data_IF_159535096014
#
_entry.id   IF_159535096014
#
_cell.length_a   1.000
_cell.length_b   1.000
_cell.length_c   1.000
_cell.angle_alpha   90.00
_cell.angle_beta   90.00
_cell.angle_gamma   90.00
#
_symmetry.space_group_name_H-M   'P 1'
#
loop_
_entity.id
_entity.type
_entity.pdbx_description
1 polymer ?
#
# COMPACT_ATOMS: atom_id res chain seq x y z
N UNK A 1 4.89 -23.91 0.33
CA UNK A 1 4.01 -23.59 -1.14
C UNK A 1 5.17 -23.01 -2.03
N UNK A 2 4.26 -22.58 -3.02
CA UNK A 2 5.31 -21.64 -4.43
C UNK A 2 4.43 -20.15 -4.20
N UNK A 3 5.19 -19.43 -4.34
CA UNK A 3 4.88 -17.86 -4.41
C UNK A 3 5.20 -17.31 -5.94
N UNK A 4 3.90 -16.76 -6.49
CA UNK A 4 4.13 -16.04 -7.42
C UNK A 4 4.94 -14.70 -7.37
N UNK A 5 5.54 -14.12 -8.39
CA UNK A 5 6.30 -12.94 -7.84
C UNK A 5 5.80 -12.16 -9.34
N UNK A 6 4.93 -11.58 -9.78
CA UNK A 6 5.34 -10.08 -11.26
C UNK A 6 5.92 -8.82 -10.61
N UNK A 7 6.83 -8.38 -11.11
CA UNK A 7 7.21 -6.98 -11.62
C UNK A 7 7.04 -6.36 -12.79
N UNK A 8 6.49 -5.17 -12.79
CA UNK A 8 6.39 -4.57 -13.88
C UNK A 8 7.54 -3.06 -13.93
N UNK A 9 8.39 -3.66 -14.79
CA UNK A 9 9.65 -3.03 -14.95
C UNK A 9 9.35 -1.00 -15.13
N UNK A 10 8.20 -1.22 -16.21
CA UNK A 10 7.91 0.31 -15.95
C UNK A 10 6.87 0.83 -15.30
N UNK A 11 6.69 2.43 -15.77
CA UNK A 11 5.37 2.76 -15.15
C UNK A 11 3.97 2.68 -15.26
N UNK A 12 3.86 2.08 -14.05
CA UNK A 12 2.38 1.09 -14.72
C UNK A 12 0.88 1.57 -14.04
N UNK A 13 -0.41 1.98 -14.97
CA UNK A 13 -1.59 2.78 -14.30
C UNK A 13 -2.10 1.71 -12.85
N UNK A 14 -2.15 2.59 -11.94
CA UNK A 14 -2.88 2.06 -10.78
C UNK A 14 -4.37 1.40 -10.52
N UNK A 15 -4.58 1.72 -11.63
CA UNK A 15 -6.55 0.85 -12.23
C UNK A 15 -6.04 -0.43 -12.63
N UNK A 16 -5.26 -0.45 -13.64
CA UNK A 16 -4.22 -1.99 -14.11
C UNK A 16 -4.46 -2.78 -13.26
N UNK A 17 -3.64 -2.40 -11.85
CA UNK A 17 -3.01 -3.12 -10.67
C UNK A 17 -4.36 -3.75 -9.85
N UNK A 18 -4.97 -2.37 -9.46
CA UNK A 18 -6.18 -2.58 -8.54
C UNK A 18 -7.19 -3.86 -9.23
N UNK A 19 -7.39 -3.64 -10.66
CA UNK A 19 -7.94 -4.77 -11.04
C UNK A 19 -7.52 -6.12 -10.98
N UNK A 20 -6.33 -6.23 -11.38
CA UNK A 20 -5.36 -7.93 -11.10
C UNK A 20 -5.32 -8.08 -9.82
N UNK A 21 -4.79 -6.94 -8.68
CA UNK A 21 -4.74 -7.71 -7.48
C UNK A 21 -6.73 -7.54 -7.13
N UNK A 22 -7.60 -6.78 -7.41
CA UNK A 22 -9.09 -7.36 -7.06
C UNK A 22 -9.14 -8.99 -7.73
N UNK A 23 -8.93 -9.22 -8.91
CA UNK A 23 -8.78 -10.79 -9.38
C UNK A 23 -8.20 -11.80 -8.68
N UNK A 24 -6.86 -11.64 -8.38
CA UNK A 24 -6.42 -12.54 -7.76
C UNK A 24 -6.77 -12.60 -6.12
N UNK A 25 -7.30 -11.52 -5.74
CA UNK A 25 -8.25 -11.62 -4.00
C UNK A 25 -8.98 -12.62 -4.41
N UNK A 26 -10.33 -12.05 -5.29
CA UNK A 26 -11.41 -13.08 -5.67
C UNK A 26 -11.26 -14.41 -6.00
N UNK A 27 -10.00 -14.69 -6.12
CA UNK A 27 -9.61 -15.99 -6.58
C UNK A 27 -9.43 -17.17 -5.53
N UNK A 28 -8.24 -16.10 -4.57
CA UNK A 28 -8.30 -17.06 -2.99
C UNK A 28 -9.55 -17.01 -2.17
N UNK A 29 -10.47 -16.07 -2.73
CA UNK A 29 -11.63 -15.85 -1.76
C UNK A 29 -12.81 -17.07 -2.04
N UNK A 30 -12.53 -17.10 -3.61
CA UNK A 30 -13.50 -18.06 -4.02
C UNK A 30 -13.08 -19.90 -3.88
N UNK A 31 -11.74 -19.83 -3.79
CA UNK A 31 -11.39 -20.98 -3.53
C UNK A 31 -11.45 -21.34 -1.72
N UNK A 32 -11.55 -19.95 -0.95
CA UNK A 32 -12.08 -20.63 0.54
C UNK A 32 -13.41 -20.49 0.50
N UNK A 33 -14.56 -20.32 -0.08
CA UNK A 33 -16.16 -20.35 -0.04
C UNK A 33 -15.91 -21.65 -0.21
N UNK A 34 -15.42 -21.65 -1.42
CA UNK A 34 -15.54 -23.77 -1.94
C UNK A 34 -15.13 -24.71 -1.43
N UNK A 35 -14.19 -24.20 -0.38
CA UNK A 35 -13.15 -25.43 0.49
C UNK A 35 -14.13 -25.08 1.59
N UNK A 36 -15.12 -23.99 2.29
CA UNK A 36 -16.43 -24.58 3.06
C UNK A 36 -17.75 -25.07 2.64
N UNK A 37 -17.72 -25.22 1.48
CA UNK A 37 -18.76 -26.03 0.77
C UNK A 37 -18.22 -27.67 0.95
N UNK A 38 -17.11 -27.86 0.31
CA UNK A 38 -16.98 -29.28 0.30
C UNK A 38 -16.54 -29.89 1.38
N UNK A 39 -16.19 -29.39 2.20
CA UNK A 39 -16.63 -30.17 3.92
C UNK A 39 -17.94 -30.88 3.99
N UNK A 40 -18.68 -30.24 3.37
CA UNK A 40 -20.52 -31.34 3.34
C UNK A 40 -20.27 -32.47 1.67
N UNK A 41 -19.50 -32.04 0.65
CA UNK A 41 -19.29 -33.17 -0.40
C UNK A 41 -17.95 -33.59 -0.65
N UNK A 42 -18.47 -34.92 -1.19
CA UNK A 42 -17.43 -36.10 -1.18
C UNK A 42 -16.67 -35.61 -2.75
N UNK A 43 -16.24 -35.09 -3.09
CA UNK A 43 -15.68 -34.39 -4.56
C UNK A 43 -14.13 -33.76 -4.23
N UNK A 44 -12.95 -33.66 -4.58
CA UNK A 44 -11.96 -33.39 -5.01
C UNK A 44 -11.57 -31.59 -4.93
N UNK A 45 -11.50 -30.98 -4.21
CA UNK A 45 -11.24 -29.78 -4.63
C UNK A 45 -9.95 -29.29 -5.53
N UNK A 46 -9.65 -28.08 -6.35
CA UNK A 46 -8.42 -28.04 -7.17
C UNK A 46 -7.64 -27.04 -5.86
N UNK A 47 -6.19 -27.46 -5.97
CA UNK A 47 -5.03 -26.66 -5.38
C UNK A 47 -5.94 -25.38 -5.12
N UNK A 48 -5.31 -24.91 -3.79
CA UNK A 48 -5.66 -23.25 -3.86
C UNK A 48 -4.48 -22.41 -4.90
N UNK A 49 -5.13 -21.47 -5.21
CA UNK A 49 -4.48 -20.11 -5.73
C UNK A 49 -3.14 -20.11 -5.02
N UNK A 50 -2.24 -19.78 -5.92
CA UNK A 50 -0.73 -19.34 -5.22
C UNK A 50 -0.56 -18.00 -4.88
N UNK A 51 -0.04 -17.59 -3.64
CA UNK A 51 -0.12 -16.54 -2.82
C UNK A 51 1.31 -15.39 -4.16
N UNK A 52 0.53 -14.42 -4.24
CA UNK A 52 1.30 -13.51 -5.12
C UNK A 52 1.62 -12.70 -4.37
N UNK A 53 2.76 -11.67 -5.08
CA UNK A 53 3.57 -10.63 -4.55
C UNK A 53 3.54 -9.44 -6.40
N UNK A 54 2.62 -8.51 -6.28
CA UNK A 54 3.09 -7.55 -7.58
C UNK A 54 3.71 -6.58 -6.84
N UNK A 55 4.98 -6.32 -7.48
CA UNK A 55 6.24 -5.13 -7.71
C UNK A 55 5.81 -4.28 -8.72
N UNK A 56 5.83 -3.01 -8.85
CA UNK A 56 5.29 -1.93 -9.50
C UNK A 56 5.98 -0.43 -9.12
N UNK A 57 6.23 0.61 -10.03
CA UNK A 57 5.59 2.00 -9.45
C UNK A 57 4.40 2.38 -10.20
N UNK A 58 3.65 2.82 -10.08
CA UNK A 58 2.44 3.81 -10.38
C UNK A 58 2.75 5.35 -11.39
N UNK A 59 2.03 5.29 -12.27
CA UNK A 59 1.83 6.79 -12.66
C UNK A 59 1.47 7.67 -10.85
N UNK A 60 1.45 9.10 -10.99
CA UNK A 60 1.58 9.64 -9.84
C UNK A 60 0.04 9.71 -9.43
N UNK A 61 -0.28 9.19 -8.25
CA UNK A 61 -1.18 8.87 -7.41
C UNK A 61 -1.48 9.35 -6.09
N UNK A 62 -2.46 9.84 -5.63
CA UNK A 62 -2.78 9.82 -4.50
C UNK A 62 -4.11 8.90 -3.71
N UNK A 63 -3.94 8.31 -2.94
CA UNK A 63 -4.80 7.26 -2.70
C UNK A 63 -5.45 7.26 -1.11
N UNK A 64 -6.98 7.29 -0.78
CA UNK A 64 -6.98 7.25 0.35
C UNK A 64 -7.63 5.86 0.92
N UNK A 65 -7.40 5.68 2.41
CA UNK A 65 -7.79 4.62 3.08
C UNK A 65 -8.78 4.48 3.63
N UNK A 66 -9.40 3.46 3.81
CA UNK A 66 -10.54 3.31 5.00
C UNK A 66 -10.79 4.72 6.18
N UNK A 67 -9.59 5.10 6.97
CA UNK A 67 -10.24 6.22 7.58
C UNK A 67 -10.42 7.38 7.08
N UNK A 68 -10.16 8.23 5.56
CA UNK A 68 -10.26 9.18 5.27
C UNK A 68 -11.90 9.11 3.94
N UNK A 69 -11.90 7.59 4.57
CA UNK A 69 -13.98 7.66 3.58
C UNK A 69 -14.84 8.35 4.04
N UNK A 70 -15.72 8.80 3.44
CA UNK A 70 -17.13 9.25 3.80
C UNK A 70 -17.65 7.83 4.08
N UNK A 71 -18.49 7.81 5.41
CA UNK A 71 -19.20 6.93 6.00
C UNK A 71 -20.20 5.93 4.96
N UNK A 72 -20.59 6.28 3.88
CA UNK A 72 -21.65 6.28 3.07
C UNK A 72 -21.13 5.23 2.03
N UNK A 73 -19.50 5.18 1.73
CA UNK A 73 -18.83 4.38 0.97
C UNK A 73 -18.34 2.95 1.64
N UNK A 74 -18.81 2.52 3.21
CA UNK A 74 -18.85 1.10 3.48
C UNK A 74 -19.78 0.34 3.76
N UNK A 75 -20.99 0.46 3.15
CA UNK A 75 -22.35 0.12 2.87
C UNK A 75 -22.84 -0.56 1.82
N UNK A 76 -23.47 -1.71 1.78
CA UNK A 76 -23.81 -1.91 0.31
C UNK A 76 -25.44 -1.41 0.64
N UNK A 77 -25.65 -0.44 -0.71
CA UNK A 77 -27.01 0.29 -1.02
C UNK A 77 -27.75 -1.09 -1.66
N UNK A 78 -28.67 -1.40 -0.38
CA UNK A 78 -29.93 -1.93 -0.60
C UNK A 78 -30.95 -0.60 -1.55
N UNK A 79 -31.21 -1.26 -2.40
CA UNK A 79 -32.61 -0.76 -3.04
C UNK A 79 -33.51 -0.90 -3.16
N UNK A 80 -33.91 -0.38 -1.44
CA UNK A 80 -35.68 -0.99 -1.32
C UNK A 80 -35.64 0.01 -0.22
N UNK A 81 -36.52 1.31 -0.53
CA UNK A 81 -37.30 2.47 0.59
C UNK A 81 -37.95 3.22 -0.69
N UNK A 82 -38.54 2.60 -0.87
CA UNK A 82 -40.33 3.04 -1.02
C UNK A 82 -40.36 5.04 -1.08
N UNK A 83 -41.22 5.21 -2.53
CA UNK A 83 -41.84 6.55 -2.89
C UNK A 83 -42.61 7.03 -1.67
N UNK A 84 -42.72 8.25 -1.63
CA UNK A 84 -43.76 9.00 -0.95
C UNK A 84 -44.20 10.57 -1.78
N UNK A 85 -44.94 10.82 -2.31
CA UNK A 85 -44.78 11.72 -3.59
C UNK A 85 -45.88 13.41 -3.05
N UNK A 86 -44.77 13.97 -2.81
CA UNK A 86 -46.19 15.21 -2.52
C UNK A 86 -45.50 16.68 -3.57
N UNK A 87 -46.40 17.32 -4.20
CA UNK A 87 -45.57 17.77 -5.54
C UNK A 87 -46.17 19.79 -5.05
N UNK A 88 -44.85 20.46 -5.84
CA UNK A 88 -45.12 22.02 -6.28
C UNK A 88 -43.92 22.09 -7.25
N UNK A 89 -44.57 22.38 -8.49
CA UNK A 89 -43.56 23.25 -9.59
C UNK A 89 -42.67 24.47 -9.03
N UNK A 90 -40.97 24.68 -9.37
CA UNK A 90 -40.43 25.55 -9.57
C UNK A 90 -39.29 25.35 -10.77
N UNK A 91 -39.67 25.55 -11.87
CA UNK A 91 -38.54 25.73 -12.93
C UNK A 91 -37.52 26.49 -12.70
N UNK A 92 -36.39 25.64 -12.60
CA UNK A 92 -34.86 26.39 -12.81
C UNK A 92 -33.78 25.24 -13.49
N UNK A 93 -33.38 25.26 -14.45
CA UNK A 93 -32.32 24.77 -15.11
C UNK A 93 -31.77 23.76 -14.45
N UNK A 94 -31.70 22.50 -15.07
CA UNK A 94 -30.53 21.19 -14.89
C UNK A 94 -28.94 21.71 -15.48
N UNK A 95 -28.69 22.02 -14.51
CA UNK A 95 -27.62 22.34 -14.53
C UNK A 95 -26.84 20.29 -13.94
N UNK A 96 -26.27 19.69 -14.60
CA UNK A 96 -25.48 18.44 -14.82
C UNK A 96 -24.86 18.30 -13.45
N UNK A 97 -25.81 17.60 -12.80
CA UNK A 97 -24.89 17.10 -11.08
C UNK A 97 -23.60 16.29 -11.18
N UNK A 98 -22.71 17.19 -11.99
CA UNK A 98 -21.44 16.07 -11.68
C UNK A 98 -21.40 15.70 -10.58
N UNK A 99 -21.42 14.46 -9.98
CA UNK A 99 -21.38 13.68 -9.15
C UNK A 99 -19.67 13.68 -8.20
N UNK A 100 -19.76 15.28 -7.63
CA UNK A 100 -18.18 15.60 -7.06
C UNK A 100 -17.80 14.73 -5.94
N UNK A 101 -17.12 13.51 -6.78
CA UNK A 101 -16.93 12.94 -5.04
C UNK A 101 -16.35 14.27 -4.14
N UNK A 102 -16.44 14.21 -2.88
CA UNK A 102 -15.81 15.06 -1.71
C UNK A 102 -14.54 14.21 -1.54
N UNK A 103 -13.61 15.24 -1.89
CA UNK A 103 -12.32 14.66 -1.15
C UNK A 103 -11.83 14.91 0.36
N UNK A 104 -11.47 14.02 0.69
CA UNK A 104 -11.04 14.19 2.25
C UNK A 104 -10.20 15.39 2.68
N UNK A 105 -10.42 15.66 3.49
CA UNK A 105 -9.52 17.18 4.30
C UNK A 105 -8.17 17.66 3.62
N UNK A 106 -7.31 16.72 3.46
CA UNK A 106 -5.78 16.54 3.34
C UNK A 106 -5.67 16.76 1.55
N UNK A 107 -6.88 16.31 0.92
CA UNK A 107 -6.79 16.14 -0.92
C UNK A 107 -7.43 17.42 -1.08
N UNK A 108 -8.33 18.31 -0.33
CA UNK A 108 -8.90 19.81 -0.59
C UNK A 108 -7.95 20.37 -1.06
N UNK A 109 -7.22 20.90 -0.04
CA UNK A 109 -6.23 21.81 -0.20
C UNK A 109 -5.22 21.51 -1.70
N UNK A 110 -5.08 20.58 -2.04
CA UNK A 110 -4.34 20.38 -3.42
C UNK A 110 -5.05 19.66 -4.76
N UNK A 111 -6.54 20.20 -4.53
CA UNK A 111 -7.35 19.56 -5.64
C UNK A 111 -6.67 20.58 -6.86
N UNK A 112 -6.03 21.28 -7.08
CA UNK A 112 -5.78 22.05 -8.51
C UNK A 112 -4.38 20.59 -8.94
N UNK A 113 -3.95 19.49 -8.23
CA UNK A 113 -2.78 19.08 -8.68
C UNK A 113 -3.90 17.57 -9.43
N UNK A 114 -5.20 17.53 -8.41
CA UNK A 114 -5.58 16.05 -8.72
C UNK A 114 -6.22 16.28 -10.31
N UNK A 115 -6.21 14.95 -10.74
CA UNK A 115 -6.80 14.50 -12.22
C UNK A 115 -8.21 13.27 -11.23
N UNK A 116 -9.44 13.67 -11.60
CA UNK A 116 -10.51 13.15 -10.77
C UNK A 116 -10.99 11.81 -11.95
N UNK A 117 -11.22 10.91 -10.74
CA UNK A 117 -11.11 9.47 -11.06
C UNK A 117 -12.29 9.33 -12.69
N UNK A 118 -12.84 10.25 -12.77
CA UNK A 118 -13.77 10.00 -13.81
C UNK A 118 -13.60 11.56 -14.87
N UNK A 119 -13.49 11.89 -16.15
CA UNK A 119 -13.26 10.63 -17.07
C UNK A 119 -12.00 10.45 -17.08
N UNK A 120 -11.78 9.38 -17.44
CA UNK A 120 -10.37 8.59 -18.13
C UNK A 120 -9.42 9.59 -18.60
N UNK A 121 -8.18 10.12 -18.59
CA UNK A 121 -7.04 9.89 -19.47
C UNK A 121 -6.83 8.84 -19.71
N UNK A 122 -6.51 8.47 -20.61
CA UNK A 122 -5.22 7.34 -21.12
C UNK A 122 -3.83 7.73 -20.48
N UNK A 123 -3.45 6.40 -19.93
CA UNK A 123 -2.32 6.53 -19.14
C UNK A 123 -1.57 6.54 -19.65
N UNK A 124 -1.41 7.19 -21.20
CA UNK A 124 -0.64 7.62 -22.17
C UNK A 124 -0.59 8.94 -21.91
N UNK A 125 -1.34 9.83 -21.66
CA UNK A 125 -1.50 11.10 -21.28
C UNK A 125 -1.83 11.73 -19.96
N UNK A 126 -0.90 11.73 -19.20
CA UNK A 126 -1.17 12.19 -17.83
C UNK A 126 -0.27 13.71 -17.70
N UNK A 127 -0.93 14.53 -17.30
CA UNK A 127 -0.47 16.03 -17.61
C UNK A 127 0.70 16.05 -16.91
N UNK A 128 1.50 17.23 -16.79
CA UNK A 128 2.99 16.88 -16.22
C UNK A 128 2.22 17.81 -14.82
N UNK A 129 2.55 17.52 -13.60
CA UNK A 129 2.51 18.04 -12.61
C UNK A 129 1.09 17.35 -11.86
N UNK A 130 0.41 16.31 -12.43
CA UNK A 130 -0.78 16.25 -12.15
C UNK A 130 -0.26 14.88 -11.94
N UNK A 131 -1.57 14.20 -10.28
CA UNK A 131 -1.75 13.03 -9.84
C UNK A 131 -3.30 12.57 -9.74
N UNK A 132 -3.57 11.01 -10.14
CA UNK A 132 -4.64 10.72 -9.95
C UNK A 132 -4.94 10.79 -8.49
N UNK A 133 -6.73 10.81 -8.35
CA UNK A 133 -7.13 10.22 -7.08
C UNK A 133 -8.22 9.26 -7.32
N UNK A 134 -6.99 7.84 -6.16
CA UNK A 134 -8.30 6.51 -5.76
C UNK A 134 -8.64 6.76 -4.22
N UNK A 135 -9.84 6.63 -4.24
CA UNK A 135 -10.28 5.43 -3.06
C UNK A 135 -10.17 4.36 -2.62
N UNK A 136 -9.46 3.98 -1.79
CA UNK A 136 -9.18 2.52 -1.59
C UNK A 136 -9.70 1.94 -0.20
N UNK A 137 -9.84 0.57 -0.15
CA UNK A 137 -9.76 -0.15 1.05
C UNK A 137 -9.15 -0.83 1.69
N UNK A 138 -8.26 -0.09 1.65
CA UNK A 138 -6.57 -0.06 2.55
C UNK A 138 -6.84 0.38 3.52
N UNK A 139 -5.88 0.17 4.80
CA UNK A 139 -5.94 0.80 6.05
C UNK A 139 -5.26 2.06 5.75
N UNK A 140 -5.13 2.61 7.09
CA UNK A 140 -4.66 3.93 7.04
C UNK A 140 -5.43 5.18 6.47
N UNK A 141 -5.04 6.54 5.86
CA UNK A 141 -5.30 7.66 5.28
C UNK A 141 -4.64 7.56 4.40
N UNK A 142 -4.63 8.94 3.64
CA UNK A 142 -4.13 9.56 2.66
C UNK A 142 -3.14 9.08 2.08
N UNK A 143 -2.43 8.77 1.43
CA UNK A 143 -0.69 8.88 0.83
C UNK A 143 -0.38 9.13 -0.70
N UNK A 144 0.80 8.78 -1.00
CA UNK A 144 1.23 9.39 -2.26
C UNK A 144 1.94 8.08 -2.77
N UNK A 145 1.63 7.52 -4.66
CA UNK A 145 2.61 6.79 -4.25
C UNK A 145 2.95 7.20 -6.24
N UNK A 146 4.27 6.68 -6.64
CA UNK A 146 4.45 7.61 -7.58
C UNK A 146 5.97 7.15 -8.37
N UNK A 147 6.70 7.57 -9.45
CA UNK A 147 7.85 7.49 -9.97
C UNK A 147 8.88 7.57 -8.24
N UNK A 148 9.88 6.86 -8.74
CA UNK A 148 10.73 6.86 -7.23
C UNK A 148 10.27 5.88 -6.15
N UNK A 149 8.92 5.75 -6.54
CA UNK A 149 8.99 4.48 -5.36
C UNK A 149 8.54 3.17 -5.78
N UNK A 150 8.88 2.30 -4.86
CA UNK A 150 8.85 1.07 -5.56
C UNK A 150 7.37 0.57 -4.31
N UNK A 151 6.42 0.32 -4.98
CA UNK A 151 5.13 -0.27 -4.38
C UNK A 151 5.06 -1.97 -4.63
N UNK A 152 4.42 -2.40 -3.71
CA UNK A 152 4.70 -4.16 -3.27
C UNK A 152 3.54 -4.45 -2.56
N UNK A 153 2.73 -5.22 -3.92
CA UNK A 153 1.40 -5.40 -3.12
C UNK A 153 1.69 -7.13 -2.47
N UNK A 154 1.04 -7.17 -1.37
CA UNK A 154 0.93 -9.16 -0.77
C UNK A 154 -0.64 -9.67 -0.52
N UNK A 155 -1.15 -10.28 -1.50
CA UNK A 155 -2.16 -11.06 -1.92
C UNK A 155 -2.01 -12.52 -1.22
N UNK A 156 -2.30 -12.80 -0.13
CA UNK A 156 -2.22 -13.82 0.53
C UNK A 156 -3.16 -14.63 1.02
N UNK A 157 -2.96 -15.77 1.37
CA UNK A 157 -3.87 -16.26 2.38
C UNK A 157 -3.02 -16.17 3.70
N UNK A 158 -3.37 -15.61 4.67
CA UNK A 158 -2.37 -15.45 5.92
C UNK A 158 -2.97 -16.22 7.03
N UNK A 159 -3.21 -17.07 7.39
CA UNK A 159 -4.51 -18.62 7.34
C UNK A 159 -3.28 -19.40 7.52
N UNK A 160 -2.95 -19.46 6.27
CA UNK A 160 -2.18 -20.83 5.27
C UNK A 160 -0.83 -20.41 5.85
N UNK A 161 -0.30 -19.22 6.16
CA UNK A 161 0.70 -19.30 6.37
C UNK A 161 0.92 -18.64 8.01
N UNK A 162 0.31 -19.02 8.75
CA UNK A 162 0.03 -18.89 10.29
C UNK A 162 0.24 -17.44 10.88
N UNK A 163 0.06 -16.58 9.61
CA UNK A 163 0.02 -14.66 10.43
C UNK A 163 -1.25 -14.27 10.73
N UNK A 164 -1.30 -13.72 11.63
CA UNK A 164 -1.87 -12.39 12.19
C UNK A 164 -2.23 -11.13 11.53
N UNK A 165 -3.43 -10.58 11.50
CA UNK A 165 -2.63 -9.42 10.65
C UNK A 165 -1.93 -8.25 10.67
N UNK A 166 -1.45 -8.30 12.44
CA UNK A 166 -0.41 -8.13 13.27
C UNK A 166 0.90 -8.07 12.75
N UNK A 167 1.11 -9.84 12.75
CA UNK A 167 2.01 -10.47 12.22
C UNK A 167 2.05 -10.09 11.13
N UNK A 168 1.43 -9.85 9.73
CA UNK A 168 1.79 -9.65 8.60
C UNK A 168 2.24 -8.44 8.35
N UNK A 169 1.92 -6.82 9.26
CA UNK A 169 2.17 -5.84 8.97
C UNK A 169 3.70 -5.82 9.27
N UNK A 170 3.81 -6.15 10.76
CA UNK A 170 5.58 -6.26 11.31
C UNK A 170 6.21 -7.58 10.08
N UNK A 171 5.86 -8.34 9.25
CA UNK A 171 6.34 -8.80 8.51
C UNK A 171 7.30 -8.10 7.31
N UNK A 172 6.19 -7.39 7.30
CA UNK A 172 5.98 -6.50 5.86
C UNK A 172 7.25 -4.95 5.77
N UNK A 173 7.24 -4.70 7.56
CA UNK A 173 7.89 -3.30 8.47
C UNK A 173 9.33 -4.20 8.63
N UNK A 174 9.52 -5.42 8.95
CA UNK A 174 11.01 -6.16 8.90
C UNK A 174 11.61 -6.67 7.72
N UNK A 175 10.79 -6.88 6.55
CA UNK A 175 11.34 -6.85 5.52
C UNK A 175 12.32 -6.01 4.67
N UNK A 176 11.38 -4.94 5.07
CA UNK A 176 11.66 -3.49 4.88
C UNK A 176 13.10 -2.81 5.25
N UNK A 177 13.17 -3.65 6.37
CA UNK A 177 14.21 -3.42 7.42
C UNK A 177 15.31 -3.88 6.89
N UNK A 178 15.11 -5.85 6.85
CA UNK A 178 16.12 -6.19 6.04
C UNK A 178 17.01 -5.73 5.20
N UNK A 179 16.05 -5.18 3.81
CA UNK A 179 16.85 -4.46 2.26
C UNK A 179 17.32 -3.01 2.58
N UNK A 180 17.10 -2.50 3.94
CA UNK A 180 17.65 -1.19 4.66
C UNK A 180 19.20 -1.90 4.78
N UNK A 181 19.23 -2.30 5.70
CA UNK A 181 19.99 -3.56 6.17
C UNK A 181 21.31 -3.24 5.30
N UNK A 182 20.75 -3.96 4.02
CA UNK A 182 21.34 -4.79 3.03
C UNK A 182 22.12 -2.80 1.95
N UNK A 183 21.65 -1.96 2.39
CA UNK A 183 22.01 -0.82 1.83
C UNK A 183 22.76 0.21 3.13
N UNK A 184 23.30 -0.82 4.47
CA UNK A 184 24.02 0.33 5.64
C UNK A 184 22.97 1.31 5.72
N UNK A 185 21.80 1.46 6.01
CA UNK A 185 20.63 1.93 6.30
C UNK A 185 19.96 1.07 7.46
N UNK A 186 20.06 2.26 9.07
CA UNK A 186 19.23 1.43 10.09
C UNK A 186 17.72 1.85 9.76
N UNK A 187 17.10 1.02 9.67
CA UNK A 187 15.77 0.89 10.02
C UNK A 187 14.98 0.77 11.06
N UNK A 188 13.65 1.77 11.50
CA UNK A 188 13.11 0.93 12.96
C UNK A 188 12.06 1.26 12.49
N UNK A 189 10.78 0.62 13.09
CA UNK A 189 9.57 0.73 13.65
C UNK A 189 9.21 1.91 14.72
N UNK A 190 8.17 2.33 14.90
CA UNK A 190 7.10 3.11 15.65
C UNK A 190 6.22 2.78 16.09
N UNK A 191 5.14 3.68 17.25
CA UNK A 191 3.97 3.51 17.23
C UNK A 191 3.03 3.30 15.97
N UNK A 192 3.52 4.57 14.81
CA UNK A 192 3.14 4.65 13.68
C UNK A 192 3.64 3.94 12.73
N UNK A 193 2.66 3.32 11.94
CA UNK A 193 2.46 2.09 10.94
C UNK A 193 3.78 2.55 9.96
N UNK A 194 4.61 1.37 9.23
CA UNK A 194 5.73 1.90 8.54
C UNK A 194 7.05 1.39 8.60
N UNK A 195 8.08 1.89 7.79
CA UNK A 195 9.31 2.18 8.10
C UNK A 195 9.79 3.31 7.99
N UNK A 196 10.88 3.49 9.32
CA UNK A 196 11.29 4.95 9.84
C UNK A 196 12.38 5.02 9.60
N UNK A 197 13.43 5.94 9.45
CA UNK A 197 14.84 6.25 9.89
C UNK A 197 15.15 7.76 10.43
N UNK A 198 16.44 7.16 11.28
CA UNK A 198 16.70 8.51 11.94
C UNK A 198 17.30 9.52 10.61
N UNK A 199 16.64 10.82 10.76
CA UNK A 199 17.57 11.97 9.61
C UNK A 199 18.92 12.20 10.05
N UNK A 200 19.84 12.66 8.84
CA UNK A 200 21.23 12.32 9.32
C UNK A 200 21.33 13.52 10.14
N UNK A 201 22.15 13.02 11.02
CA UNK A 201 22.85 13.88 12.65
C UNK A 201 23.11 15.20 11.72
N UNK A 202 22.54 16.87 11.94
CA UNK A 202 23.02 18.01 11.15
C UNK A 202 23.98 17.97 12.03
N UNK A 203 25.18 18.46 11.09
CA UNK A 203 26.54 19.07 12.28
C UNK A 203 25.71 20.17 13.38
N UNK A 204 25.62 19.97 14.27
CA UNK A 204 25.74 20.81 15.66
C UNK A 204 26.16 22.16 15.26
N UNK A 205 25.48 23.01 15.38
CA UNK A 205 26.30 24.50 15.57
C UNK A 205 26.78 24.72 16.67
N UNK A 206 27.85 25.18 16.57
CA UNK A 206 29.04 25.31 17.54
C UNK A 206 27.89 24.98 19.09
N UNK A 207 29.19 24.69 20.45
CA UNK A 207 28.49 24.48 21.56
C UNK A 207 28.46 26.20 21.75
N UNK A 208 27.26 26.57 21.81
CA UNK A 208 27.05 27.64 22.29
C UNK A 208 27.77 27.53 23.74
N UNK A 209 29.11 29.00 23.74
CA UNK A 209 29.55 28.83 25.04
C UNK A 209 28.73 29.74 26.14
N UNK A 210 27.44 30.21 25.94
CA UNK A 210 26.72 30.93 26.85
C UNK A 210 25.36 30.39 26.76
N UNK A 211 25.12 29.39 28.07
CA UNK A 211 23.38 28.69 27.70
C UNK A 211 23.17 28.16 28.84
N UNK A 212 22.47 28.35 29.98
CA UNK A 212 21.96 27.87 31.19
C UNK A 212 21.73 25.93 30.61
N UNK A 213 21.53 25.37 31.15
CA UNK A 213 21.25 23.87 31.24
C UNK A 213 19.77 23.65 31.07
N UNK A 214 19.06 23.81 29.86
CA UNK A 214 17.59 23.25 29.67
C UNK A 214 17.85 22.53 28.33
N UNK A 215 18.82 21.56 27.88
CA UNK A 215 19.55 20.75 27.08
C UNK A 215 18.40 19.92 26.86
N UNK A 216 17.19 20.00 26.69
CA UNK A 216 15.92 19.31 25.85
C UNK A 216 16.80 19.74 24.35
N UNK A 217 17.87 19.10 23.88
CA UNK A 217 17.84 19.01 22.09
C UNK A 217 17.12 18.33 21.52
N UNK A 218 16.14 19.12 20.79
CA UNK A 218 14.59 18.67 20.17
C UNK A 218 15.49 17.55 19.18
N UNK A 219 14.98 16.61 19.73
CA UNK A 219 15.04 14.74 19.36
C UNK A 219 14.36 15.06 18.29
N UNK A 220 15.55 15.18 17.08
CA UNK A 220 14.86 14.93 15.37
C UNK A 220 13.94 13.73 15.64
N UNK A 221 12.97 14.45 14.89
CA UNK A 221 11.85 13.01 15.37
C UNK A 221 12.49 12.22 13.67
N UNK A 222 12.17 10.90 13.73
CA UNK A 222 12.82 9.80 12.54
C UNK A 222 11.46 9.93 11.23
N UNK A 223 12.19 10.13 9.90
CA UNK A 223 11.29 10.05 8.85
C UNK A 223 11.05 8.67 7.86
N UNK A 224 9.70 9.06 7.51
CA UNK A 224 9.13 7.93 7.56
C UNK A 224 9.79 7.36 5.78
N UNK A 225 10.01 6.32 5.81
CA UNK A 225 10.79 5.46 4.48
C UNK A 225 9.97 4.77 3.53
N UNK A 226 9.23 4.19 4.28
CA UNK A 226 8.25 3.49 3.70
C UNK A 226 7.14 3.53 4.36
N UNK A 227 5.63 3.34 3.60
CA UNK A 227 4.16 3.15 4.17
C UNK A 227 3.77 2.06 3.87
N UNK A 228 3.20 1.86 4.85
CA UNK A 228 2.44 0.00 5.26
C UNK A 228 0.77 0.61 5.43
N UNK A 229 -0.02 -0.45 4.05
CA UNK A 229 -1.44 0.02 4.25
C UNK A 229 -1.74 -1.47 3.33
N UNK A 230 -2.38 -2.30 4.74
CA UNK A 230 -3.27 -3.55 3.96
C UNK A 230 -4.62 -3.34 3.70
N UNK A 231 -5.25 -4.42 3.29
CA UNK A 231 -6.92 -4.96 3.61
C UNK A 231 -6.86 -5.89 3.73
N UNK A 232 -8.04 -6.67 4.37
CA UNK A 232 -7.70 -8.15 4.67
C UNK A 232 -9.60 -8.56 4.94
N UNK A 233 -9.75 -9.59 4.26
CA UNK A 233 -11.07 -10.04 4.17
C UNK A 233 -11.17 -11.60 3.68
N UNK A 234 -11.54 -12.66 5.51
CA UNK A 234 -11.33 -13.43 5.41
C UNK A 234 -9.88 -14.13 5.29
N UNK A 235 -9.08 -13.37 6.07
CA UNK A 235 -7.86 -13.71 6.22
C UNK A 235 -7.14 -13.66 4.67
N UNK A 236 -7.60 -13.33 3.86
CA UNK A 236 -7.06 -12.98 2.49
C UNK A 236 -6.14 -11.24 2.45
N UNK A 237 -4.81 -11.05 2.41
CA UNK A 237 -4.36 -10.05 2.20
C UNK A 237 -5.15 -9.05 0.58
N UNK A 238 -4.94 -7.66 0.65
CA UNK A 238 -4.11 -7.38 -0.65
C UNK A 238 -3.54 -6.00 -0.20
N UNK A 239 -3.03 -4.73 -1.03
CA UNK A 239 -2.22 -4.19 -0.59
C UNK A 239 -0.98 -4.59 -0.46
N UNK A 240 -0.06 -3.26 0.17
CA UNK A 240 1.16 -4.01 0.83
C UNK A 240 1.62 -2.74 1.06
N UNK A 241 2.66 -2.04 0.66
CA UNK A 241 3.93 -1.28 0.88
C UNK A 241 4.23 -0.43 0.17
N UNK A 242 4.52 0.93 -0.11
CA UNK A 242 5.37 1.39 -0.77
C UNK A 242 6.61 2.40 -0.09
N UNK A 243 7.46 1.84 -0.99
CA UNK A 243 9.05 2.10 -0.27
C UNK A 243 9.30 3.12 -1.29
N UNK A 244 10.16 4.36 -0.56
CA UNK A 244 10.84 5.54 -1.28
C UNK A 244 12.26 5.11 -1.52
N UNK A 245 12.40 5.10 -2.99
CA UNK A 245 13.73 4.84 -3.49
C UNK A 245 14.71 6.17 -3.29
N UNK A 246 13.95 6.71 -4.54
CA UNK A 246 14.38 8.40 -5.00
C UNK A 246 14.04 9.51 -4.22
N UNK A 247 14.37 10.72 -4.39
CA UNK A 247 13.90 12.05 -4.20
C UNK A 247 12.46 12.41 -4.79
N UNK A 248 12.16 11.63 -5.72
CA UNK A 248 11.03 12.14 -6.96
C UNK A 248 10.04 12.30 -5.66
N UNK A 249 9.05 11.21 -5.20
CA UNK A 249 8.33 11.17 -4.32
C UNK A 249 8.11 12.62 -3.18
N UNK A 250 8.97 12.77 -2.82
CA UNK A 250 9.05 14.14 -1.81
C UNK A 250 8.17 15.02 -1.90
N UNK A 251 8.55 15.74 -2.99
CA UNK A 251 7.60 16.75 -3.62
C UNK A 251 5.89 16.45 -3.15
N UNK A 252 5.60 15.12 -3.27
CA UNK A 252 4.33 14.80 -3.32
C UNK A 252 3.88 14.74 -2.08
N UNK A 253 4.93 14.06 -1.30
CA UNK A 253 4.61 13.77 -0.16
C UNK A 253 4.43 15.14 0.76
N UNK A 254 4.90 16.12 0.43
CA UNK A 254 5.19 18.03 1.23
C UNK A 254 3.73 18.33 0.62
N UNK A 255 3.07 18.12 -0.21
CA UNK A 255 1.74 19.06 -0.52
C UNK A 255 0.46 18.15 0.35
N UNK A 256 0.76 17.37 1.15
CA UNK A 256 -0.48 16.49 2.16
C UNK A 256 0.25 16.37 3.53
N UNK A 257 -0.89 15.93 4.35
CA UNK A 257 -0.49 15.62 5.52
C UNK A 257 -0.47 13.84 5.52
N UNK A 258 0.33 13.18 4.87
CA UNK A 258 0.42 11.74 5.16
C UNK A 258 0.41 11.03 6.02
N UNK A 259 -0.34 10.24 5.70
CA UNK A 259 -0.87 9.12 6.66
C UNK A 259 -1.38 9.68 7.99
N UNK A 260 -1.99 11.30 7.89
CA UNK A 260 -2.56 11.85 8.80
C UNK A 260 -1.92 12.30 9.99
N UNK A 261 -0.81 11.71 9.88
CA UNK A 261 0.83 12.07 11.01
C UNK A 261 1.36 13.63 10.91
N UNK A 262 0.22 14.62 11.58
CA UNK A 262 1.04 16.12 11.48
C UNK A 262 2.52 15.61 11.76
N UNK A 263 3.45 16.88 11.46
CA UNK A 263 4.78 16.99 12.37
C UNK A 263 5.40 15.97 11.54
N UNK A 264 5.50 14.89 11.31
CA UNK A 264 6.20 13.98 10.30
C UNK A 264 6.94 13.92 8.94
N UNK A 265 7.91 13.34 8.49
CA UNK A 265 8.46 13.88 7.42
C UNK A 265 8.44 12.48 6.31
N UNK A 266 9.27 12.63 5.15
CA UNK A 266 8.87 11.29 4.38
C UNK A 266 10.28 11.72 4.09
N UNK A 267 11.02 10.67 3.62
CA UNK A 267 12.24 10.37 3.53
C UNK A 267 12.41 9.38 2.28
N UNK A 268 14.17 9.27 1.32
CA UNK A 268 13.87 7.88 0.72
C UNK A 268 15.07 7.49 0.66
N UNK A 269 15.67 6.06 -0.13
CA UNK A 269 17.50 5.69 -0.06
C UNK A 269 18.62 6.91 -0.57
N UNK A 270 17.96 7.98 -1.57
CA UNK A 270 18.13 9.34 -1.97
C UNK A 270 18.48 10.02 -1.34
N UNK A 271 17.41 10.18 -0.39
CA UNK A 271 17.70 11.16 0.13
C UNK A 271 18.69 10.76 1.33
N UNK A 272 18.89 9.96 1.91
CA UNK A 272 19.85 9.04 2.78
C UNK A 272 21.70 9.25 2.24
N UNK A 273 21.46 9.75 0.66
CA UNK A 273 22.83 9.53 0.19
C UNK A 273 22.47 8.08 -0.59
N UNK A 274 21.46 6.70 -0.24
CA UNK A 274 21.93 5.72 -1.60
C UNK A 274 21.18 5.85 -2.27
N UNK A 275 22.48 5.31 -3.25
CA UNK A 275 21.82 5.22 -4.68
C UNK A 275 21.60 3.59 -4.75
N UNK A 276 20.31 3.32 -5.11
CA UNK A 276 19.29 2.28 -5.47
C UNK A 276 18.29 2.29 -7.03
N UNK A 277 18.30 1.51 -7.69
CA UNK A 277 17.49 1.48 -8.71
C UNK A 277 16.36 0.20 -7.90
N UNK A 278 15.26 0.88 -8.17
CA UNK A 278 13.74 0.08 -8.19
C UNK A 278 13.60 -1.20 -8.41
N UNK A 279 14.01 -1.66 -9.65
CA UNK A 279 14.14 -3.71 -9.85
C UNK A 279 15.04 -4.35 -8.58
N UNK A 280 16.08 -4.02 -8.54
CA UNK A 280 16.99 -4.59 -6.92
C UNK A 280 15.64 -4.01 -6.18
N UNK A 281 15.38 -3.31 -5.88
CA UNK A 281 14.92 -3.15 -4.59
C UNK A 281 13.64 -3.83 -4.47
N UNK A 282 12.78 -3.61 -5.02
CA UNK A 282 11.95 -5.03 -5.43
C UNK A 282 12.31 -6.39 -5.09
N UNK A 283 12.95 -6.78 -5.75
CA UNK A 283 13.59 -8.18 -5.79
C UNK A 283 14.44 -8.26 -4.48
N UNK A 284 14.90 -7.68 -3.76
CA UNK A 284 15.39 -7.28 -2.31
C UNK A 284 14.31 -7.91 -1.19
N UNK A 285 13.57 -7.02 -1.88
CA UNK A 285 11.84 -7.02 -0.90
C UNK A 285 11.56 -8.65 -1.04
N UNK A 286 11.20 -8.96 -2.06
CA UNK A 286 10.75 -10.74 -2.53
C UNK A 286 11.40 -11.17 -1.13
N UNK A 287 12.54 -11.57 -1.71
CA UNK A 287 13.69 -11.66 -1.49
C UNK A 287 13.66 -12.04 0.38
N UNK A 288 13.75 -11.18 1.02
CA UNK A 288 13.42 -10.72 2.63
C UNK A 288 12.11 -11.18 2.85
N UNK A 289 11.26 -10.44 2.14
CA UNK A 289 10.04 -11.33 2.81
C UNK A 289 9.67 -12.52 2.80
N UNK A 290 10.40 -13.60 2.01
CA UNK A 290 10.33 -15.18 2.04
C UNK A 290 10.91 -15.58 3.49
N UNK A 291 12.33 -15.12 3.27
CA UNK A 291 13.85 -15.27 4.05
C UNK A 291 12.42 -15.51 5.27
N UNK A 292 12.09 -14.37 5.62
CA UNK A 292 10.66 -13.79 6.95
C UNK A 292 9.99 -15.02 7.33
N UNK A 293 9.13 -15.08 6.32
CA UNK A 293 8.02 -16.24 6.36
C UNK A 293 8.69 -17.61 6.54
N UNK A 294 9.65 -18.02 6.05
CA UNK A 294 10.01 -19.12 6.68
C UNK A 294 10.64 -19.28 7.69
N UNK A 295 11.61 -18.01 8.40
CA UNK A 295 12.44 -18.36 9.27
C UNK A 295 11.49 -18.09 10.24
N UNK A 296 10.41 -16.78 10.68
CA UNK A 296 9.72 -16.79 11.80
C UNK A 296 8.41 -17.82 11.92
N UNK A 297 7.92 -18.13 10.65
CA UNK A 297 6.37 -18.69 10.37
C UNK A 297 6.23 -19.86 10.03
N UNK A 298 6.88 -20.09 9.04
CA UNK A 298 7.22 -21.37 9.13
C UNK A 298 7.28 -22.96 9.52
N UNK A 299 6.64 -23.92 9.73
CA UNK A 299 6.97 -25.05 10.98
C UNK A 299 7.98 -25.51 10.36
N UNK A 300 8.96 -25.88 9.82
CA UNK A 300 10.27 -26.04 9.62
C UNK A 300 11.13 -25.15 10.01
N UNK A 301 10.91 -23.91 10.26
CA UNK A 301 11.41 -23.10 10.86
C UNK A 301 11.92 -22.97 12.45
N UNK A 302 11.46 -24.18 13.50
CA UNK A 302 11.33 -24.39 14.58
C UNK A 302 10.66 -23.75 15.61
N UNK A 303 9.76 -22.63 15.08
CA UNK A 303 8.33 -22.66 16.29
C UNK A 303 6.75 -22.03 15.31
N UNK A 304 7.24 -22.23 13.94
CA UNK A 304 5.92 -21.54 13.01
C UNK A 304 5.05 -22.25 13.02
N UNK A 305 3.59 -21.93 12.96
CA UNK A 305 2.87 -23.21 12.01
C UNK A 305 2.33 -22.86 10.63
N UNK A 306 2.58 -22.22 10.18
CA UNK A 306 2.42 -21.60 8.76
C UNK A 306 3.31 -22.79 7.59
N UNK A 307 2.50 -23.34 6.45
CA UNK A 307 3.04 -23.20 5.52
C UNK A 307 4.42 -22.27 4.87
N UNK A 308 5.47 -23.05 4.61
CA UNK A 308 6.82 -22.27 4.42
C UNK A 308 6.79 -21.99 2.65
N UNK A 309 7.20 -21.13 1.91
CA UNK A 309 7.85 -20.76 0.77
C UNK A 309 8.48 -21.28 0.33
N UNK A 310 8.66 -22.49 -0.46
CA UNK A 310 9.57 -23.19 -0.73
C UNK A 310 10.44 -22.28 -2.44
N UNK A 311 9.42 -21.95 -3.48
CA UNK A 311 9.70 -21.39 -4.59
C UNK A 311 9.07 -20.20 -4.59
N UNK A 312 9.65 -19.35 -5.15
CA UNK A 312 9.80 -17.88 -5.57
C UNK A 312 9.94 -17.95 -7.34
N UNK A 313 8.37 -17.78 -8.44
CA UNK A 313 8.37 -17.63 -9.54
C UNK A 313 7.83 -17.08 -10.49
N UNK A 314 8.92 -16.23 -11.53
CA UNK A 314 7.89 -15.13 -11.86
C UNK A 314 6.76 -15.77 -13.24
N UNK A 315 6.03 -14.97 -13.03
CA UNK A 315 4.72 -14.95 -13.71
C UNK A 315 4.53 -13.57 -14.61
N UNK A 316 3.84 -13.76 -15.66
CA UNK A 316 3.26 -13.09 -16.18
C UNK A 316 2.04 -12.29 -16.12
N UNK A 317 1.31 -11.46 -16.67
CA UNK A 317 0.07 -11.01 -16.07
C UNK A 317 -0.94 -11.96 -17.24
N UNK A 318 -0.62 -12.30 -17.94
CA UNK A 318 -1.59 -13.15 -18.73
C UNK A 318 -2.10 -14.51 -18.22
N UNK A 319 -0.36 -15.14 -17.55
CA UNK A 319 -0.49 -16.36 -16.66
C UNK A 319 -1.03 -15.89 -15.38
N UNK A 320 -1.37 -15.21 -15.35
CA UNK A 320 -2.07 -14.49 -13.61
C UNK A 320 -3.22 -14.21 -14.09
N UNK A 321 -3.76 -14.34 -15.47
CA UNK A 321 -5.08 -14.15 -16.00
C UNK A 321 -5.77 -15.47 -16.56
N UNK A 322 -5.35 -16.34 -17.18
CA UNK A 322 -5.56 -17.49 -17.47
C UNK A 322 -5.73 -18.34 -16.57
N UNK A 323 -7.01 -19.23 -16.80
CA UNK A 323 -7.61 -20.10 -15.45
C UNK A 323 -7.23 -21.39 -16.49
#
# INVERSE_FOLDING_TARGET
MRLAHIHYPDLTSFTRISHLQQTLTTRLLTHKKALSAANDTASPLPPPPDPTIITFTPHPVYTTGRRDLPPSNTSPRDTTAAATPSPSPSTSNESQSHTTLSLPPPLEQIRSLLIPPTPYPSSQDQPPGKAEYHPTLRGGQTTYHGPGQMVAYTILDLRRLGLTPRCHIRLLENSVIDVLASYGVRGLVTEDPGVWVQPPSSPSPLPSQYGNGDDTAAQQLPHKITAVGVHLRRNISSFGIGFNVTQEPMWWFRQIVACGLEGREATSLAGLGVQADIPAVAGRFVQAFVRRVNRDFAAQGGKGKGEGIEEVYSVSEEDLLRE
#
